data_IF_153120358175
#
_entry.id   IF_153120358175
#
_cell.length_a   1.000
_cell.length_b   1.000
_cell.length_c   1.000
_cell.angle_alpha   90.00
_cell.angle_beta   90.00
_cell.angle_gamma   90.00
#
_symmetry.space_group_name_H-M   'P 1'
#
loop_
_entity.id
_entity.type
_entity.pdbx_description
1 polymer ?
#
# COMPACT_ATOMS: atom_id res chain seq x y z
N UNK A 1 -0.57 5.04 1.46
CA UNK A 1 -0.91 4.07 0.21
C UNK A 1 -0.24 3.89 -0.32
N UNK A 2 0.72 4.69 -1.47
CA UNK A 2 1.56 3.74 -1.90
C UNK A 2 2.69 3.23 -1.83
N UNK A 3 3.25 3.82 -0.84
CA UNK A 3 4.09 2.62 -0.37
C UNK A 3 3.76 1.45 0.40
N UNK A 4 2.68 0.91 0.83
CA UNK A 4 1.91 0.17 1.70
C UNK A 4 1.36 -0.87 -0.22
N UNK A 5 0.68 0.07 -0.89
CA UNK A 5 0.46 -1.29 -2.46
C UNK A 5 1.93 -2.29 -2.43
N UNK A 6 2.74 -1.05 -2.64
CA UNK A 6 4.25 -1.18 -3.44
C UNK A 6 4.32 -2.72 -2.90
N UNK A 7 4.93 -1.98 -0.90
CA UNK A 7 5.19 -3.29 -0.41
C UNK A 7 4.42 -4.86 -0.13
N UNK A 8 3.29 -4.11 -0.74
CA UNK A 8 1.96 -5.25 -0.12
C UNK A 8 2.52 -6.29 -1.85
N UNK A 9 2.60 -6.21 -2.40
CA UNK A 9 2.87 -6.28 -3.98
C UNK A 9 3.87 -7.46 -3.66
N UNK A 10 5.03 -6.44 -2.98
CA UNK A 10 6.37 -7.48 -3.22
C UNK A 10 6.48 -8.78 -2.45
N UNK A 11 5.71 -8.68 -1.46
CA UNK A 11 5.04 -9.44 -0.03
C UNK A 11 4.69 -10.90 -0.60
N UNK A 12 3.52 -10.28 -1.71
CA UNK A 12 2.31 -11.11 -2.03
C UNK A 12 2.57 -11.28 -3.66
N UNK A 13 3.41 -11.77 -3.73
CA UNK A 13 4.18 -11.78 -5.56
C UNK A 13 3.25 -10.92 -6.56
N UNK A 14 3.33 -10.00 -6.66
CA UNK A 14 2.65 -8.78 -7.36
C UNK A 14 1.08 -8.30 -7.05
N UNK A 15 0.61 -9.21 -6.17
CA UNK A 15 -0.96 -9.24 -6.29
C UNK A 15 -1.01 -7.99 -5.23
N UNK A 16 -2.04 -7.03 -5.34
CA UNK A 16 -2.28 -5.53 -5.06
C UNK A 16 -3.32 -5.86 -3.97
N UNK A 17 -3.41 -5.07 -2.58
CA UNK A 17 -4.37 -5.44 -1.20
C UNK A 17 -5.59 -4.16 -2.36
N UNK A 18 -6.42 -5.34 -1.24
CA UNK A 18 -7.95 -5.11 -1.99
C UNK A 18 -8.44 -3.53 -1.08
N UNK A 19 -9.49 -3.16 -1.31
CA UNK A 19 -10.24 -1.85 -0.28
C UNK A 19 -10.18 -2.32 1.14
N UNK A 20 -10.33 -3.37 1.35
CA UNK A 20 -10.75 -3.46 3.10
C UNK A 20 -8.98 -3.78 3.63
N UNK A 21 -8.33 -4.38 2.92
CA UNK A 21 -6.57 -4.62 3.26
C UNK A 21 -5.91 -3.43 3.79
N UNK A 22 -6.47 -2.49 2.45
CA UNK A 22 -6.09 -0.72 1.94
C UNK A 22 -6.58 -0.39 3.77
N UNK A 23 -7.44 -0.26 4.31
CA UNK A 23 -8.16 0.51 5.01
C UNK A 23 -7.22 0.31 6.20
N UNK A 24 -7.64 -1.54 6.19
CA UNK A 24 -6.86 -1.78 7.59
C UNK A 24 -5.52 -1.55 7.63
N UNK A 25 -4.39 -1.96 7.09
CA UNK A 25 -3.26 -1.86 6.65
C UNK A 25 -2.63 -0.31 7.32
N UNK A 26 -4.02 0.77 6.91
CA UNK A 26 -3.39 2.18 6.97
C UNK A 26 -4.53 2.65 8.37
N UNK A 27 -5.06 2.13 9.37
CA UNK A 27 -5.96 2.21 10.15
C UNK A 27 -7.13 3.32 9.30
N UNK A 28 -7.83 3.74 8.43
CA UNK A 28 -8.43 4.07 7.92
C UNK A 28 -10.17 3.82 8.44
N UNK A 29 -11.18 4.86 8.52
CA UNK A 29 -12.27 4.62 8.84
C UNK A 29 -13.20 3.82 7.59
N UNK A 30 -12.75 2.96 7.27
CA UNK A 30 -13.41 2.12 6.47
C UNK A 30 -13.07 2.26 4.50
N UNK A 31 -13.33 1.33 3.67
CA UNK A 31 -13.59 1.33 2.61
C UNK A 31 -13.56 2.79 1.36
N UNK A 32 -14.62 3.10 1.55
CA UNK A 32 -14.90 4.89 1.18
C UNK A 32 -13.56 5.29 1.38
N UNK A 33 -12.45 5.31 2.46
CA UNK A 33 -11.29 6.27 2.99
C UNK A 33 -10.32 5.82 2.02
N UNK A 34 -9.96 4.53 2.16
CA UNK A 34 -9.03 3.87 1.22
C UNK A 34 -9.49 3.85 -0.46
N UNK A 35 -10.81 3.72 -0.94
CA UNK A 35 -11.02 3.90 -2.22
C UNK A 35 -10.81 5.38 -2.56
N UNK A 36 -11.08 6.57 -1.77
CA UNK A 36 -10.76 8.33 -1.95
C UNK A 36 -9.52 8.44 -2.05
N UNK A 37 -8.44 7.79 -1.01
CA UNK A 37 -7.41 7.57 -1.35
C UNK A 37 -6.26 7.01 -2.94
N UNK A 38 -6.77 6.04 -2.96
CA UNK A 38 -6.78 5.47 -4.53
C UNK A 38 -6.70 6.57 -5.61
N UNK A 39 -8.00 6.85 -5.93
CA UNK A 39 -8.47 8.05 -6.59
C UNK A 39 -7.24 9.00 -6.33
N UNK A 40 -6.82 9.36 -5.54
CA UNK A 40 -6.10 10.32 -5.64
C UNK A 40 -4.95 10.48 -5.89
N UNK A 41 -4.43 8.82 -5.86
CA UNK A 41 -3.18 8.93 -6.02
C UNK A 41 -2.99 8.81 -7.65
N UNK A 42 -3.93 8.11 -8.51
CA UNK A 42 -4.47 8.04 -9.46
C UNK A 42 -4.24 9.11 -10.34
N UNK A 43 -5.30 9.65 -9.87
CA UNK A 43 -5.78 11.57 -10.50
C UNK A 43 -4.44 12.21 -10.68
N UNK A 44 -3.04 12.23 -9.62
CA UNK A 44 -1.89 12.24 -9.66
C UNK A 44 -0.92 11.51 -10.49
N UNK A 45 -1.68 10.42 -11.13
CA UNK A 45 -0.43 9.90 -12.16
C UNK A 45 0.59 8.87 -11.72
N UNK A 46 0.15 8.49 -10.20
CA UNK A 46 1.23 7.48 -9.49
C UNK A 46 0.73 6.29 -9.54
N UNK A 47 -0.43 5.81 -9.82
CA UNK A 47 -0.85 4.35 -10.05
C UNK A 47 -1.77 4.39 -11.30
N UNK A 48 -2.14 3.04 -11.54
CA UNK A 48 -3.42 3.01 -12.45
C UNK A 48 -3.95 2.03 -12.12
N UNK A 49 -5.40 1.82 -12.49
CA UNK A 49 -5.99 0.60 -11.77
C UNK A 49 -6.55 0.26 -13.05
N UNK A 50 -6.73 -1.08 -13.47
CA UNK A 50 -7.63 -1.75 -14.15
C UNK A 50 -8.93 -1.92 -14.42
N UNK A 51 -9.44 -1.22 -15.75
CA UNK A 51 -11.00 -1.30 -15.39
C UNK A 51 -11.04 -3.51 -15.53
N UNK A 52 -12.56 -3.37 -14.35
CA UNK A 52 -12.47 -4.71 -14.72
C UNK A 52 -11.66 -5.73 -14.32
N UNK A 53 -10.74 -5.67 -13.44
CA UNK A 53 -9.59 -6.36 -12.83
C UNK A 53 -9.81 -5.86 -10.99
N UNK A 54 -10.50 -7.24 -10.22
CA UNK A 54 -10.10 -7.07 -8.77
C UNK A 54 -8.71 -7.03 -8.61
N UNK A 55 -8.30 -5.86 -7.50
CA UNK A 55 -6.96 -6.35 -6.69
C UNK A 55 -5.55 -5.87 -7.79
N UNK A 56 -5.61 -5.33 -9.26
CA UNK A 56 -5.18 -4.78 -10.15
C UNK A 56 -4.88 -3.22 -10.17
N UNK A 57 -3.28 -2.75 -9.17
CA UNK A 57 -3.08 -2.03 -9.39
C UNK A 57 -2.12 -1.69 -9.70
N UNK A 58 -1.43 -0.74 -10.97
CA UNK A 58 -0.09 -0.70 -11.18
C UNK A 58 0.44 0.47 -10.44
N UNK A 59 1.57 0.36 -10.52
CA UNK A 59 3.01 1.63 -9.86
C UNK A 59 3.15 1.81 -10.68
N UNK A 60 3.07 3.87 -11.39
CA UNK A 60 3.83 4.21 -12.29
C UNK A 60 4.90 5.22 -11.77
N UNK A 61 5.36 4.97 -10.58
CA UNK A 61 6.64 5.59 -10.21
C UNK A 61 7.03 4.45 -9.21
N UNK A 62 8.59 4.53 -9.34
CA UNK A 62 9.34 3.99 -8.28
C UNK A 62 9.33 4.03 -6.99
N UNK A 63 9.19 3.21 -6.29
CA UNK A 63 8.76 3.23 -4.70
C UNK A 63 9.72 2.60 -3.91
N UNK A 64 10.80 3.57 -3.41
CA UNK A 64 11.32 2.71 -2.51
C UNK A 64 10.62 2.41 -0.97
N UNK A 65 10.77 0.82 -0.84
CA UNK A 65 9.89 0.27 0.39
C UNK A 65 11.20 -0.35 1.32
N UNK A 66 11.36 0.46 2.50
CA UNK A 66 12.63 -0.05 3.56
C UNK A 66 12.29 -1.52 4.00
N UNK A 67 13.13 -2.24 4.05
CA UNK A 67 13.67 -3.33 4.59
C UNK A 67 13.75 -3.69 5.74
N UNK A 68 12.90 -4.71 6.08
CA UNK A 68 13.81 -5.22 7.65
C UNK A 68 15.19 -5.70 7.20
N UNK A 69 16.09 -6.03 8.22
CA UNK A 69 16.86 -6.46 7.79
C UNK A 69 17.09 -8.20 7.62
N UNK A 70 15.90 -8.76 8.23
CA UNK A 70 15.48 -10.33 7.01
C UNK A 70 14.87 -10.11 5.56
N UNK A 71 15.09 -8.58 4.92
CA UNK A 71 15.01 -8.56 3.60
C UNK A 71 12.97 -8.77 3.82
N UNK A 72 12.44 -8.66 5.21
CA UNK A 72 11.24 -8.59 4.96
C UNK A 72 10.69 -6.91 4.48
N UNK A 73 9.80 -6.93 3.41
CA UNK A 73 9.17 -5.63 3.41
C UNK A 73 8.34 -5.19 3.89
N UNK A 74 8.44 -3.61 4.87
CA UNK A 74 8.04 -3.32 6.17
C UNK A 74 6.63 -2.35 5.14
N UNK A 75 5.84 -2.85 4.58
CA UNK A 75 4.52 -2.55 4.00
C UNK A 75 3.62 -2.12 4.39
N UNK A 76 3.57 -2.73 5.77
CA UNK A 76 2.42 -2.20 7.15
C UNK A 76 2.90 -2.08 8.17
N UNK A 77 4.05 -1.51 8.31
CA UNK A 77 4.19 -0.76 9.54
C UNK A 77 3.24 0.47 9.92
N UNK A 78 2.42 0.28 10.69
CA UNK A 78 1.19 1.15 10.73
C UNK A 78 2.52 2.26 11.34
N UNK A 79 1.91 3.60 10.81
CA UNK A 79 2.30 4.68 11.37
C UNK A 79 2.82 5.12 12.80
N UNK A 80 2.19 4.38 13.37
CA UNK A 80 1.76 4.45 15.12
C UNK A 80 3.35 3.75 15.34
N UNK A 81 3.72 2.56 14.86
CA UNK A 81 4.50 1.97 15.10
C UNK A 81 5.96 2.07 14.72
N UNK A 82 6.25 2.92 13.70
CA UNK A 82 7.71 3.38 13.58
C UNK A 82 8.00 4.66 14.53
N UNK A 83 7.55 4.57 15.84
CA UNK A 83 7.99 5.14 17.21
C UNK A 83 8.21 4.22 18.40
N UNK A 84 8.79 3.17 18.28
CA UNK A 84 8.79 2.61 19.25
C UNK A 84 10.87 2.44 18.76
N UNK A 85 11.57 2.50 19.60
CA UNK A 85 12.92 2.54 19.59
C UNK A 85 12.83 0.94 19.51
N UNK A 86 13.69 0.22 19.05
CA UNK A 86 13.79 -0.88 18.94
C UNK A 86 15.11 -1.01 20.06
N UNK A 87 15.01 -1.13 21.28
CA UNK A 87 15.67 -1.54 22.57
C UNK A 87 16.40 -3.20 22.62
#
# INVERSE_FOLDING_TARGET
MLRYVAGYQRAHGGVSPSLDECAAGLGLNGKSGASRMLALLEDRGLIRRLPNRARAIELLVDVSIPTAPDDAPLHAVPLAAIGAPSI
#
